data_IF_028612491263
#
_entry.id   IF_028612491263
#
_cell.length_a   1.000
_cell.length_b   1.000
_cell.length_c   1.000
_cell.angle_alpha   90.00
_cell.angle_beta   90.00
_cell.angle_gamma   90.00
#
_symmetry.space_group_name_H-M   'P 1'
#
loop_
_entity.id
_entity.type
_entity.pdbx_description
1 polymer ?
#
# COMPACT_ATOMS: atom_id res chain seq x y z
N UNK A 1 -0.96 13.59 4.58
CA UNK A 1 -1.98 12.80 3.72
C UNK A 1 -0.72 11.46 3.03
N UNK A 2 -1.04 10.65 3.04
CA UNK A 2 0.15 9.18 2.28
C UNK A 2 -0.03 8.95 1.16
N UNK A 3 0.90 9.02 0.35
CA UNK A 3 0.84 8.56 -1.22
C UNK A 3 2.15 7.57 -1.34
N UNK A 4 1.85 6.22 -1.14
CA UNK A 4 2.46 4.50 -1.72
C UNK A 4 2.09 4.87 -3.30
N UNK A 5 3.96 4.30 -3.43
CA UNK A 5 3.48 4.02 -4.84
C UNK A 5 4.03 2.25 -4.74
N UNK A 6 3.11 1.16 -4.89
CA UNK A 6 3.46 -0.14 -5.27
C UNK A 6 3.97 -0.50 -6.66
N UNK A 7 4.97 -0.92 -6.97
CA UNK A 7 5.96 -1.40 -8.36
C UNK A 7 5.58 -2.57 -8.44
N UNK A 8 4.94 -3.48 -7.92
CA UNK A 8 4.20 -4.96 -8.09
C UNK A 8 5.78 -5.30 -8.77
N UNK A 9 5.35 -6.16 -9.36
CA UNK A 9 6.95 -6.85 -10.32
C UNK A 9 7.61 -6.19 -11.39
N UNK A 10 7.79 -4.60 -10.97
CA UNK A 10 8.14 -3.83 -11.91
C UNK A 10 9.73 -3.78 -11.46
N UNK A 11 10.43 -3.05 -12.22
CA UNK A 11 11.88 -2.60 -11.79
C UNK A 11 12.72 -3.32 -11.20
N UNK A 12 13.77 -3.46 -11.78
CA UNK A 12 14.81 -4.42 -11.51
C UNK A 12 15.76 -3.26 -10.90
N UNK A 13 17.05 -3.71 -9.98
CA UNK A 13 18.04 -2.60 -9.53
C UNK A 13 18.35 -1.28 -10.49
N UNK A 14 18.50 -1.83 -11.52
CA UNK A 14 19.22 -0.24 -12.33
C UNK A 14 18.05 0.64 -12.69
N UNK A 15 16.67 -0.12 -12.87
CA UNK A 15 15.62 1.08 -13.42
C UNK A 15 15.19 1.26 -11.90
N UNK A 16 14.65 0.89 -10.65
CA UNK A 16 14.94 1.69 -9.62
C UNK A 16 15.77 2.86 -8.82
N UNK A 17 17.02 2.73 -9.64
CA UNK A 17 18.06 3.75 -9.48
C UNK A 17 17.83 5.05 -10.36
N UNK A 18 17.45 4.42 -11.36
CA UNK A 18 16.87 5.81 -12.16
C UNK A 18 15.88 6.62 -11.64
N UNK A 19 14.89 5.61 -10.90
CA UNK A 19 13.47 6.48 -10.26
C UNK A 19 13.62 7.19 -9.81
N UNK A 20 14.32 6.44 -8.62
CA UNK A 20 14.60 7.18 -7.05
C UNK A 20 15.79 8.26 -6.90
N UNK A 21 16.51 7.80 -8.16
CA UNK A 21 17.25 9.42 -8.39
C UNK A 21 16.39 10.95 -9.19
N UNK A 22 15.67 10.53 -10.04
CA UNK A 22 14.61 11.50 -10.32
C UNK A 22 13.89 11.80 -9.44
N UNK A 23 13.38 10.88 -8.19
CA UNK A 23 11.95 10.94 -7.26
C UNK A 23 12.84 12.17 -6.07
N UNK A 24 14.09 11.66 -5.88
CA UNK A 24 14.92 12.60 -4.64
C UNK A 24 15.29 14.45 -5.02
N UNK A 25 14.81 14.39 -6.53
CA UNK A 25 14.81 15.96 -7.02
C UNK A 25 13.42 16.28 -6.94
N UNK A 26 12.76 15.88 -6.67
CA UNK A 26 11.13 16.58 -6.73
C UNK A 26 10.68 16.71 -5.11
N UNK A 27 10.54 18.47 -5.30
CA UNK A 27 9.94 18.90 -4.20
C UNK A 27 8.21 18.42 -3.98
N UNK A 28 8.24 17.97 -3.19
CA UNK A 28 7.18 17.22 -2.74
C UNK A 28 6.36 16.83 -0.89
N UNK A 29 7.34 18.51 0.03
CA UNK A 29 6.93 18.79 1.03
C UNK A 29 5.04 18.68 1.36
N UNK A 30 5.01 18.37 2.23
CA UNK A 30 3.43 18.52 2.85
C UNK A 30 3.00 16.91 2.98
N UNK A 31 3.60 16.01 2.10
CA UNK A 31 2.94 14.77 2.47
C UNK A 31 3.77 13.71 2.42
N UNK A 32 3.95 12.27 2.97
CA UNK A 32 4.22 11.09 3.44
C UNK A 32 4.75 10.63 2.11
N UNK A 33 5.44 10.33 1.21
CA UNK A 33 5.40 9.80 0.12
C UNK A 33 6.48 7.96 0.17
N UNK A 34 5.67 6.99 -0.12
CA UNK A 34 6.44 5.78 0.08
C UNK A 34 6.75 4.76 -1.54
N UNK A 35 7.54 4.58 -1.35
CA UNK A 35 8.03 3.61 -2.43
C UNK A 35 8.03 1.92 -2.04
N UNK A 36 7.19 1.32 -2.70
CA UNK A 36 7.25 -0.13 -2.64
C UNK A 36 7.65 -1.01 -4.03
N UNK A 37 9.12 -1.21 -4.00
CA UNK A 37 10.08 -1.91 -4.95
C UNK A 37 9.76 -3.11 -4.65
N UNK A 38 9.77 -4.26 -5.57
CA UNK A 38 10.48 -5.80 -5.51
C UNK A 38 11.35 -5.82 -4.40
N UNK A 39 11.84 -6.99 -3.33
CA UNK A 39 12.89 -7.24 -2.47
C UNK A 39 14.13 -7.18 -3.19
N UNK A 40 14.55 -7.17 -4.38
CA UNK A 40 15.70 -7.07 -5.09
C UNK A 40 16.05 -5.73 -5.47
N UNK A 41 14.95 -4.79 -4.97
CA UNK A 41 15.52 -3.42 -5.33
C UNK A 41 15.40 -2.44 -3.77
N UNK A 42 15.03 -3.31 -2.83
CA UNK A 42 14.94 -2.45 -1.67
C UNK A 42 15.93 -1.72 -0.79
N UNK A 43 17.04 -2.25 -0.91
CA UNK A 43 18.73 -2.02 -0.57
C UNK A 43 18.78 -0.52 -1.27
N UNK A 44 19.02 -0.91 -3.03
CA UNK A 44 19.33 0.26 -3.48
C UNK A 44 18.43 1.53 -3.85
N UNK A 45 16.74 1.15 -3.51
CA UNK A 45 16.03 2.27 -3.20
C UNK A 45 16.77 3.20 -1.85
N UNK A 46 16.17 2.14 -0.26
CA UNK A 46 16.68 2.84 0.80
C UNK A 46 18.43 3.92 0.66
N UNK A 47 19.17 2.90 0.22
CA UNK A 47 20.50 3.45 -0.47
C UNK A 47 20.37 5.45 -1.46
N UNK A 48 20.01 5.36 -1.88
CA UNK A 48 19.43 5.96 -2.86
C UNK A 48 18.47 7.34 -2.10
N UNK A 49 17.38 7.08 -1.66
CA UNK A 49 16.53 7.85 -0.92
C UNK A 49 16.75 8.34 0.89
N UNK A 50 18.06 7.77 1.32
CA UNK A 50 18.46 8.30 2.05
C UNK A 50 19.14 9.76 2.56
N UNK A 51 18.30 10.18 4.03
CA UNK A 51 18.89 12.13 4.01
C UNK A 51 17.47 12.66 3.03
N UNK A 52 16.48 11.94 2.22
CA UNK A 52 15.26 12.83 1.86
C UNK A 52 13.86 11.92 2.67
N UNK A 53 12.98 12.78 2.94
CA UNK A 53 11.42 12.34 3.61
C UNK A 53 10.71 11.22 2.80
N UNK A 54 11.08 10.69 1.67
CA UNK A 54 10.90 9.51 1.19
C UNK A 54 11.32 8.23 1.48
N UNK A 55 10.40 7.99 1.99
CA UNK A 55 10.56 6.11 3.05
C UNK A 55 9.98 5.14 1.96
N UNK A 56 10.61 3.69 1.94
CA UNK A 56 10.95 2.47 1.00
C UNK A 56 9.95 1.32 1.92
N UNK A 57 9.49 0.87 1.56
CA UNK A 57 8.19 0.16 2.21
C UNK A 57 8.66 -1.41 1.50
N UNK A 58 8.72 -2.36 1.85
CA UNK A 58 8.33 -3.97 0.96
C UNK A 58 7.07 -3.76 0.58
N UNK A 59 6.87 -5.09 -0.17
CA UNK A 59 5.37 -5.45 -1.10
C UNK A 59 5.24 -6.77 0.15
N UNK A 60 5.67 -7.12 0.72
CA UNK A 60 4.92 -8.02 1.85
C UNK A 60 6.51 -8.54 2.75
N UNK A 61 6.20 -9.34 3.72
CA UNK A 61 6.60 -10.03 4.83
C UNK A 61 6.34 -11.16 5.19
N UNK A 62 6.92 -11.98 6.56
CA UNK A 62 6.88 -13.18 6.91
C UNK A 62 6.49 -13.10 7.80
N UNK A 63 5.73 -13.90 8.83
CA UNK A 63 5.35 -13.66 10.71
C UNK A 63 7.00 -14.66 11.28
N UNK A 64 7.41 -15.17 10.88
CA UNK A 64 8.84 -15.83 11.24
C UNK A 64 9.68 -14.76 11.56
N UNK A 65 10.38 -14.98 12.54
CA UNK A 65 11.86 -14.41 12.48
C UNK A 65 12.83 -15.08 11.79
N UNK A 66 12.90 -15.96 11.55
CA UNK A 66 13.60 -17.01 11.00
C UNK A 66 13.42 -18.07 10.61
N UNK A 67 14.11 -19.11 10.21
CA UNK A 67 13.98 -20.33 10.16
C UNK A 67 13.68 -21.16 8.69
N UNK A 68 13.41 -22.17 8.56
CA UNK A 68 13.16 -23.18 7.06
C UNK A 68 11.75 -22.69 6.55
N UNK A 69 12.22 -21.50 6.03
CA UNK A 69 10.99 -20.75 5.17
C UNK A 69 12.20 -20.21 4.06
N UNK A 70 12.17 -21.24 2.74
CA UNK A 70 13.06 -21.03 1.86
C UNK A 70 12.44 -19.65 0.84
N UNK A 71 12.90 -19.01 0.55
CA UNK A 71 12.41 -17.44 -0.37
C UNK A 71 11.64 -16.37 0.48
N UNK A 72 11.11 -16.53 1.79
CA UNK A 72 10.45 -15.73 2.58
C UNK A 72 11.36 -14.62 3.19
N UNK A 73 11.32 -13.63 3.14
CA UNK A 73 11.93 -12.65 4.04
C UNK A 73 10.92 -12.09 5.64
N UNK A 74 11.95 -11.96 6.39
CA UNK A 74 11.62 -11.49 7.94
C UNK A 74 11.32 -10.20 8.20
N UNK A 75 10.54 -9.60 9.05
CA UNK A 75 10.90 -8.30 9.66
C UNK A 75 12.35 -7.61 9.85
N UNK A 76 12.99 -8.95 10.94
CA UNK A 76 14.38 -8.46 11.17
C UNK A 76 15.10 -8.20 9.88
N UNK A 77 14.89 -9.04 8.69
CA UNK A 77 15.69 -8.51 7.41
C UNK A 77 15.52 -7.30 6.78
N UNK A 78 14.07 -7.21 6.63
CA UNK A 78 13.84 -5.75 6.35
C UNK A 78 14.35 -4.52 6.98
N UNK A 79 13.79 -4.47 8.23
CA UNK A 79 14.74 -3.47 9.40
C UNK A 79 15.90 -3.11 9.22
N UNK A 80 16.82 -4.56 9.18
CA UNK A 80 18.54 -4.48 9.02
C UNK A 80 19.03 -3.45 8.30
N UNK A 81 18.44 -3.38 6.81
CA UNK A 81 18.56 -3.16 5.22
C UNK A 81 17.73 -1.10 5.76
N UNK A 82 17.60 -0.80 6.59
CA UNK A 82 16.54 0.30 6.78
C UNK A 82 15.42 0.71 5.52
N UNK A 83 14.86 -1.06 5.55
CA UNK A 83 12.86 -0.58 5.06
C UNK A 83 12.21 0.07 6.06
N UNK A 84 11.31 1.37 6.13
CA UNK A 84 10.59 2.07 6.62
C UNK A 84 9.34 1.34 7.21
N UNK A 85 9.13 0.26 6.14
CA UNK A 85 7.84 -0.61 6.36
C UNK A 85 7.14 -1.22 5.36
N UNK A 86 5.95 -2.14 5.21
CA UNK A 86 5.47 -3.34 4.19
C UNK A 86 3.97 -3.15 4.34
N UNK A 87 3.73 -3.53 2.98
CA UNK A 87 2.51 -3.78 2.37
C UNK A 87 1.98 -5.60 2.73
N UNK A 88 0.74 -5.73 3.19
CA UNK A 88 0.26 -7.18 3.64
C UNK A 88 -0.81 -7.34 3.41
N UNK A 89 -1.14 -8.47 2.70
CA UNK A 89 -2.27 -8.76 2.47
C UNK A 89 -2.96 -8.21 1.15
N UNK A 90 -1.81 -7.25 -0.15
CA UNK A 90 -2.07 -6.99 -1.09
C UNK A 90 -3.43 -8.28 -1.73
N UNK A 91 -3.87 -7.51 -2.85
CA UNK A 91 -5.40 -8.25 -3.01
C UNK A 91 -4.77 -9.36 -4.26
N UNK A 92 -3.38 -9.14 -4.88
CA UNK A 92 -2.65 -9.97 -6.02
C UNK A 92 -2.18 -11.15 -4.61
N UNK A 93 -2.24 -11.15 -4.15
CA UNK A 93 -1.41 -12.01 -2.86
C UNK A 93 -2.61 -12.96 -2.23
N UNK A 94 -3.61 -12.58 -2.21
CA UNK A 94 -4.58 -13.13 -1.72
C UNK A 94 -4.91 -14.26 -3.16
N UNK A 95 -5.08 -13.57 -4.39
CA UNK A 95 -5.89 -14.60 -5.18
C UNK A 95 -4.44 -15.27 -5.81
N UNK A 96 -3.23 -15.16 -6.01
CA UNK A 96 -2.12 -16.12 -6.28
C UNK A 96 -1.11 -16.35 -5.61
N UNK A 97 -1.15 -16.49 -4.60
CA UNK A 97 -0.17 -16.80 -3.62
C UNK A 97 -1.38 -17.15 -2.33
N UNK A 98 -2.09 -17.76 -1.63
CA UNK A 98 -3.01 -18.35 -1.25
C UNK A 98 -2.88 -17.57 0.58
N UNK A 99 -2.92 -16.38 0.39
CA UNK A 99 -3.10 -15.49 1.47
C UNK A 99 -4.30 -15.60 2.00
N UNK A 100 -4.38 -15.68 3.11
CA UNK A 100 -5.61 -15.95 4.03
C UNK A 100 -5.75 -14.88 5.08
N UNK A 101 -7.17 -14.28 5.62
CA UNK A 101 -7.16 -13.63 7.03
C UNK A 101 -6.48 -14.17 7.91
N UNK A 102 -6.04 -14.88 8.53
CA UNK A 102 -5.47 -15.72 10.01
C UNK A 102 -3.82 -15.15 8.96
N UNK A 103 -3.44 -15.78 7.88
CA UNK A 103 -1.43 -15.35 7.26
C UNK A 103 -1.23 -13.89 7.43
N UNK A 104 -2.46 -13.46 6.90
CA UNK A 104 -2.72 -11.55 6.84
C UNK A 104 -2.36 -11.20 8.24
N UNK A 105 -3.28 -11.27 9.19
CA UNK A 105 -3.12 -10.88 10.61
C UNK A 105 -1.79 -11.59 11.29
N UNK A 106 -1.25 -12.65 11.13
CA UNK A 106 -0.16 -12.89 11.53
C UNK A 106 1.17 -12.00 10.90
N UNK A 107 1.29 -11.42 9.37
CA UNK A 107 2.03 -10.70 9.24
C UNK A 107 1.95 -9.22 9.49
N UNK A 108 0.93 -9.09 9.36
CA UNK A 108 0.56 -7.52 10.07
C UNK A 108 1.45 -7.33 11.38
N UNK A 109 0.93 -8.60 12.48
CA UNK A 109 1.32 -8.42 13.97
C UNK A 109 3.06 -8.44 13.83
N UNK A 110 3.58 -9.10 13.25
CA UNK A 110 5.07 -9.58 13.06
C UNK A 110 5.93 -8.16 12.90
N UNK A 111 5.02 -7.87 11.70
CA UNK A 111 5.64 -6.07 11.22
C UNK A 111 5.62 -5.11 11.49
N UNK A 112 4.55 -5.20 13.33
CA UNK A 112 4.33 -3.53 13.50
C UNK A 112 5.42 -4.07 15.23
N UNK A 113 5.41 -5.32 15.21
CA UNK A 113 6.32 -6.05 16.50
C UNK A 113 8.12 -5.65 16.54
N UNK A 114 8.33 -5.32 15.14
CA UNK A 114 9.61 -5.13 14.48
C UNK A 114 9.37 -3.83 14.26
N UNK A 115 8.46 -2.72 14.68
CA UNK A 115 8.16 -1.40 14.41
C UNK A 115 8.19 -1.06 13.38
N UNK A 116 8.07 -1.78 12.23
CA UNK A 116 7.62 -1.13 10.31
C UNK A 116 6.25 -0.75 10.39
N UNK A 117 6.44 0.35 9.90
CA UNK A 117 5.14 1.25 9.30
C UNK A 117 4.34 -0.02 8.33
N UNK A 118 2.73 -0.32 8.32
CA UNK A 118 1.96 -1.62 8.06
C UNK A 118 1.15 -0.91 6.85
N UNK A 119 1.05 -0.99 5.56
CA UNK A 119 -0.02 -0.79 5.25
C UNK A 119 -0.67 -2.11 4.51
N UNK A 120 -1.36 -2.62 5.08
CA UNK A 120 -2.39 -3.86 5.16
C UNK A 120 -3.74 -3.22 3.90
N UNK A 121 -3.70 -4.51 3.15
CA UNK A 121 -4.80 -4.52 2.33
C UNK A 121 -6.07 -5.30 2.73
N UNK A 122 -7.05 -4.60 2.28
CA UNK A 122 -8.36 -4.78 2.08
C UNK A 122 -9.36 -4.70 1.09
N UNK A 123 -10.44 -5.82 0.73
CA UNK A 123 -11.53 -5.31 0.07
C UNK A 123 -12.05 -6.25 -0.72
N UNK A 124 -12.70 -6.38 -1.48
CA UNK A 124 -13.93 -7.29 -1.59
C UNK A 124 -13.30 -7.62 -3.37
N UNK A 125 -14.11 -9.24 -3.47
CA UNK A 125 -13.67 -9.30 -5.57
C UNK A 125 -14.69 -8.62 -6.54
N UNK A 126 -14.94 -9.13 -7.24
CA UNK A 126 -16.50 -8.43 -8.34
C UNK A 126 -17.57 -9.30 -7.59
N UNK A 127 -17.32 -10.64 -7.88
CA UNK A 127 -18.21 -11.78 -7.34
C UNK A 127 -19.13 -11.42 -5.92
N UNK A 128 -17.84 -11.26 -5.00
CA UNK A 128 -18.46 -11.16 -3.33
C UNK A 128 -19.42 -9.14 -3.68
N UNK A 129 -19.12 -8.55 -3.89
CA UNK A 129 -19.76 -7.33 -4.63
C UNK A 129 -21.03 -7.58 -5.46
N UNK A 130 -21.36 -8.43 -6.51
CA UNK A 130 -22.30 -8.70 -7.44
C UNK A 130 -23.15 -9.34 -6.08
N UNK A 131 -22.94 -10.61 -5.16
CA UNK A 131 -23.80 -10.65 -4.11
C UNK A 131 -23.83 -10.20 -3.06
N UNK A 132 -23.52 -8.66 -3.59
CA UNK A 132 -24.01 -7.78 -2.00
C UNK A 132 -23.15 -7.83 -0.72
N UNK A 133 -21.80 -8.92 -0.90
CA UNK A 133 -20.88 -9.03 0.29
C UNK A 133 -19.80 -8.27 0.69
N UNK A 134 -20.17 -7.00 0.39
CA UNK A 134 -18.80 -5.95 0.40
C UNK A 134 -18.62 -6.00 2.37
N UNK A 135 -19.66 -5.64 2.43
CA UNK A 135 -19.57 -5.68 4.17
C UNK A 135 -18.91 -6.59 4.95
N UNK A 136 -19.49 -7.54 4.92
CA UNK A 136 -19.29 -8.77 5.29
C UNK A 136 -17.91 -8.91 4.92
N UNK A 137 -17.45 -9.28 3.78
CA UNK A 137 -16.10 -9.14 3.63
C UNK A 137 -15.41 -8.31 4.15
N UNK A 138 -15.41 -6.76 4.03
CA UNK A 138 -14.61 -6.12 5.13
C UNK A 138 -14.07 -6.22 6.43
N UNK A 139 -15.74 -6.61 7.43
CA UNK A 139 -15.46 -6.77 8.42
C UNK A 139 -14.35 -8.29 8.63
N UNK A 140 -14.73 -9.04 7.92
CA UNK A 140 -14.24 -9.95 8.38
C UNK A 140 -12.42 -9.88 8.32
N UNK A 141 -12.29 -8.89 6.98
CA UNK A 141 -10.78 -8.75 6.86
C UNK A 141 -10.07 -8.07 7.59
N UNK A 142 -10.87 -7.07 8.23
CA UNK A 142 -10.38 -6.24 9.65
C UNK A 142 -10.53 -6.76 10.91
N UNK A 143 -11.55 -8.11 11.10
CA UNK A 143 -11.20 -8.34 12.36
C UNK A 143 -10.23 -9.36 12.71
N UNK A 144 -9.04 -9.12 11.78
CA UNK A 144 -7.59 -10.03 12.59
C UNK A 144 -6.85 -8.90 12.80
N UNK A 145 -7.42 -7.81 12.14
CA UNK A 145 -6.20 -6.32 12.57
C UNK A 145 -6.74 -5.65 14.23
N UNK A 146 -5.75 -5.21 14.57
CA UNK A 146 -6.13 -3.93 15.98
C UNK A 146 -5.46 -2.87 15.37
N UNK A 147 -6.50 -1.59 15.87
CA UNK A 147 -5.37 -0.43 15.72
C UNK A 147 -3.94 -0.08 16.42
N UNK A 148 -3.10 0.18 15.48
CA UNK A 148 -1.86 0.80 16.12
C UNK A 148 -1.53 1.50 15.08
N UNK A 149 -0.60 3.18 15.52
CA UNK A 149 0.25 4.29 15.27
C UNK A 149 0.49 4.06 14.11
N UNK A 150 1.25 2.66 13.69
CA UNK A 150 2.19 2.18 12.64
C UNK A 150 1.21 1.56 11.29
N UNK A 151 -0.22 1.20 11.64
CA UNK A 151 -1.32 0.81 10.91
C UNK A 151 -1.47 1.53 9.94
N UNK A 152 -1.87 1.25 8.77
CA UNK A 152 -2.70 1.93 8.02
C UNK A 152 -3.44 1.35 7.28
N UNK A 153 -4.82 0.94 6.64
CA UNK A 153 -5.09 0.28 5.60
C UNK A 153 -5.54 0.86 4.40
N UNK A 154 -5.07 0.09 3.43
CA UNK A 154 -5.49 0.04 1.99
C UNK A 154 -6.44 -0.48 1.54
N UNK A 155 -8.14 0.35 1.13
CA UNK A 155 -8.76 0.06 0.43
C UNK A 155 -8.92 -0.44 -1.10
N UNK A 156 -9.03 -1.99 -1.12
CA UNK A 156 -8.86 -2.38 -2.70
C UNK A 156 -9.72 -2.80 -3.10
N UNK A 157 -10.86 -1.94 -3.87
CA UNK A 157 -11.47 -2.52 -5.12
C UNK A 157 -11.56 -3.40 -6.09
N UNK A 158 -11.32 -4.82 -6.00
CA UNK A 158 -10.51 -5.69 -6.61
C UNK A 158 -10.80 -5.39 -7.76
N UNK A 159 -12.35 -5.32 -8.11
CA UNK A 159 -12.91 -5.61 -9.28
C UNK A 159 -12.32 -4.37 -9.90
N UNK A 160 -11.72 -3.25 -9.45
CA UNK A 160 -11.39 -2.08 -10.19
C UNK A 160 -9.84 -2.14 -10.48
N UNK A 161 -9.27 -3.09 -10.12
CA UNK A 161 -7.55 -3.10 -10.20
C UNK A 161 -7.54 -3.50 -11.54
N UNK A 162 -6.55 -2.85 -12.14
CA UNK A 162 -5.93 -3.55 -13.47
C UNK A 162 -7.23 -3.26 -14.57
N UNK A 163 -8.80 -3.60 -14.21
CA UNK A 163 -9.76 -3.82 -15.11
C UNK A 163 -10.09 -2.85 -16.27
N UNK A 164 -9.76 -1.68 -15.88
CA UNK A 164 -10.30 -0.48 -16.64
C UNK A 164 -11.53 -0.04 -15.94
N UNK A 165 -11.95 -0.72 -15.32
CA UNK A 165 -13.24 -0.07 -14.45
C UNK A 165 -12.42 0.80 -12.79
N UNK A 166 -13.21 2.12 -12.70
CA UNK A 166 -12.80 2.70 -11.25
C UNK A 166 -13.94 2.40 -10.83
N UNK A 167 -14.16 2.75 -9.51
CA UNK A 167 -15.00 2.80 -8.09
C UNK A 167 -15.38 4.42 -8.52
N UNK A 168 -17.15 4.55 -8.31
CA UNK A 168 -17.32 6.09 -8.31
C UNK A 168 -16.77 6.34 -6.95
N UNK A 169 -16.38 7.85 -6.58
CA UNK A 169 -16.28 8.45 -5.16
C UNK A 169 -17.34 7.93 -4.58
N UNK A 170 -18.48 7.78 -4.44
CA UNK A 170 -19.65 7.55 -3.68
C UNK A 170 -19.16 6.14 -2.63
N UNK A 171 -19.06 5.15 -3.52
CA UNK A 171 -18.82 3.58 -3.88
C UNK A 171 -16.81 3.71 -2.58
N UNK A 172 -16.11 4.39 -3.07
CA UNK A 172 -15.50 4.67 -2.23
C UNK A 172 -15.35 5.14 -1.01
N UNK A 173 -16.30 6.12 -1.24
CA UNK A 173 -16.52 7.04 0.14
C UNK A 173 -17.30 5.93 1.37
N UNK A 174 -18.26 5.60 0.60
CA UNK A 174 -19.30 4.31 1.76
C UNK A 174 -18.15 3.02 2.18
N UNK A 175 -17.08 2.72 1.08
CA UNK A 175 -15.96 1.77 1.99
C UNK A 175 -15.56 2.62 3.21
N UNK A 176 -14.85 3.34 3.00
CA UNK A 176 -13.62 4.14 3.76
C UNK A 176 -14.29 4.28 5.11
N UNK A 177 -15.85 4.96 4.77
CA UNK A 177 -16.58 5.35 6.34
C UNK A 177 -16.85 3.57 6.92
N UNK A 178 -16.99 2.39 6.19
CA UNK A 178 -17.16 1.28 6.52
C UNK A 178 -16.24 0.88 7.39
N UNK A 179 -14.94 0.81 6.85
CA UNK A 179 -13.95 0.75 7.39
C UNK A 179 -13.27 1.33 8.40
N UNK A 180 -13.39 2.87 8.64
CA UNK A 180 -12.96 3.50 10.06
C UNK A 180 -14.16 3.52 11.04
N UNK A 181 -15.18 3.07 10.25
CA UNK A 181 -16.44 2.78 11.80
C UNK A 181 -16.14 1.23 12.53
N UNK A 182 -15.10 0.26 11.59
CA UNK A 182 -14.55 -1.06 12.72
C UNK A 182 -13.27 -0.75 12.99
N UNK A 183 -12.23 0.19 12.36
CA UNK A 183 -10.85 0.12 13.22
C UNK A 183 -10.56 1.59 12.85
N UNK A 184 -10.09 2.38 13.93
CA UNK A 184 -9.69 4.03 14.01
C UNK A 184 -8.27 3.70 13.46
N UNK A 185 -7.76 3.62 12.35
CA UNK A 185 -7.04 3.80 11.02
C UNK A 185 -7.45 4.47 10.12
N UNK A 186 -5.68 5.69 9.46
CA UNK A 186 -5.71 6.03 8.60
C UNK A 186 -6.71 5.02 7.14
N UNK A 187 -7.16 5.16 5.95
CA UNK A 187 -7.52 4.62 5.28
C UNK A 187 -7.26 5.47 4.11
N UNK A 188 -6.40 4.62 3.08
CA UNK A 188 -6.08 4.73 1.64
C UNK A 188 -6.77 4.41 0.64
N UNK A 189 -7.21 4.74 -0.63
CA UNK A 189 -7.53 4.88 -1.70
C UNK A 189 -6.64 3.54 -2.37
N UNK A 190 -6.79 2.22 -2.83
CA UNK A 190 -6.10 1.48 -3.34
C UNK A 190 -6.95 0.92 -4.74
N UNK A 191 -7.92 1.64 -5.28
CA UNK A 191 -8.50 1.24 -6.41
C UNK A 191 -7.69 2.04 -7.66
N UNK A 192 -8.10 2.30 -8.85
CA UNK A 192 -7.34 2.80 -9.93
C UNK A 192 -7.04 4.64 -10.30
N UNK A 193 -6.04 4.58 -8.94
CA UNK A 193 -5.83 6.46 -9.01
C UNK A 193 -4.83 6.23 -10.09
N UNK A 194 -5.04 7.87 -10.63
CA UNK A 194 -4.14 8.33 -11.79
C UNK A 194 -3.89 10.04 -11.84
N UNK A 195 -2.90 10.32 -12.34
CA UNK A 195 -2.88 12.07 -12.26
C UNK A 195 -4.37 12.86 -12.46
N UNK A 196 -5.16 12.31 -13.19
CA UNK A 196 -6.41 12.63 -14.02
C UNK A 196 -7.32 12.94 -13.10
N UNK A 197 -7.38 11.45 -11.79
CA UNK A 197 -8.59 11.68 -10.87
C UNK A 197 -8.30 11.87 -9.58
N UNK A 198 -6.76 11.98 -9.16
CA UNK A 198 -6.16 12.17 -7.90
C UNK A 198 -6.54 13.00 -6.95
N UNK A 199 -7.23 14.56 -7.49
CA UNK A 199 -7.37 15.09 -7.12
C UNK A 199 -8.99 15.35 -6.39
N UNK A 200 -9.73 14.83 -7.03
CA UNK A 200 -11.12 14.49 -6.87
C UNK A 200 -11.08 13.48 -5.57
N UNK A 201 -10.10 12.31 -5.68
CA UNK A 201 -10.10 10.99 -4.79
C UNK A 201 -9.67 11.90 -3.48
N UNK A 202 -8.61 12.35 -3.48
CA UNK A 202 -7.39 12.36 -2.38
C UNK A 202 -8.85 14.12 -1.76
N UNK A 203 -9.41 14.68 -2.35
CA UNK A 203 -10.12 15.75 -1.15
C UNK A 203 -11.30 15.46 -0.94
N UNK A 204 -11.66 14.00 -1.01
CA UNK A 204 -12.54 13.27 -0.41
C UNK A 204 -12.37 12.96 1.71
N UNK A 205 -12.99 13.49 2.31
CA UNK A 205 -12.72 14.38 3.93
C UNK A 205 -12.58 12.54 4.46
N UNK A 206 -12.78 11.44 4.12
CA UNK A 206 -12.37 9.93 4.62
C UNK A 206 -11.33 9.48 3.89
N UNK A 207 -10.72 9.64 2.82
CA UNK A 207 -9.80 9.29 2.48
C UNK A 207 -8.18 10.29 2.97
N UNK A 208 -7.26 9.52 3.41
CA UNK A 208 -6.43 9.83 4.07
C UNK A 208 -4.86 9.53 3.08
N UNK A 209 -4.83 9.59 2.37
CA UNK A 209 -4.14 8.69 0.62
C UNK A 209 -4.26 8.09 -0.16
N UNK A 210 -3.60 7.45 -1.14
CA UNK A 210 -3.50 6.63 -1.95
C UNK A 210 -1.65 5.57 -1.66
N UNK A 211 -2.81 4.11 -2.14
CA UNK A 211 -2.24 3.05 -2.78
C UNK A 211 -1.75 2.71 -4.06
N UNK A 212 -0.91 3.52 -4.93
CA UNK A 212 -0.77 4.03 -6.28
C UNK A 212 -0.09 2.50 -7.22
N UNK A 213 -0.80 1.96 -7.93
CA UNK A 213 -0.18 0.58 -8.81
C UNK A 213 0.69 1.15 -10.12
N UNK A 214 -0.15 0.74 -11.00
CA UNK A 214 0.37 1.26 -12.50
C UNK A 214 0.63 2.59 -13.00
N UNK A 215 0.49 3.61 -12.69
CA UNK A 215 0.35 5.05 -12.13
C UNK A 215 1.78 5.27 -11.46
N UNK A 216 2.26 4.66 -10.57
CA UNK A 216 3.32 4.71 -9.95
C UNK A 216 4.93 4.88 -10.55
N UNK A 217 4.85 3.68 -12.05
CA UNK A 217 5.80 3.31 -12.61
C UNK A 217 6.61 4.08 -13.08
N UNK A 218 5.87 5.49 -14.04
CA UNK A 218 6.62 6.14 -14.32
C UNK A 218 6.50 7.69 -13.20
N UNK A 219 7.98 8.17 -13.15
CA UNK A 219 8.26 9.16 -12.44
C UNK A 219 7.20 10.46 -12.38
N UNK A 220 7.25 10.80 -13.42
CA UNK A 220 6.09 11.61 -13.91
C UNK A 220 4.72 11.87 -13.54
N UNK A 221 3.96 10.71 -13.40
CA UNK A 221 2.62 10.11 -13.19
C UNK A 221 2.71 10.31 -11.75
N UNK A 222 3.82 9.63 -11.22
CA UNK A 222 3.66 9.09 -9.85
C UNK A 222 3.92 10.78 -9.23
N UNK A 223 4.40 11.37 -9.29
CA UNK A 223 4.72 13.10 -8.71
C UNK A 223 3.63 14.02 -9.15
N UNK A 224 2.50 13.59 -10.13
CA UNK A 224 1.57 14.72 -10.30
C UNK A 224 0.79 14.11 -9.52
N UNK A 225 0.68 13.07 -8.86
CA UNK A 225 -0.39 12.54 -7.97
C UNK A 225 -0.49 12.76 -6.54
N UNK A 226 1.30 12.68 -6.40
CA UNK A 226 1.62 12.77 -4.82
C UNK A 226 1.47 14.80 -4.90
N UNK A 227 2.12 15.43 -5.93
CA UNK A 227 1.40 16.68 -6.52
C UNK A 227 -0.17 17.33 -5.86
N UNK A 228 -1.12 16.52 -6.79
CA UNK A 228 -2.62 16.75 -6.51
C UNK A 228 -3.25 16.12 -4.91
N UNK A 229 -2.32 15.62 -3.90
CA UNK A 229 -2.33 15.10 -2.22
C UNK A 229 -1.70 16.35 -1.37
N UNK A 230 -1.03 16.80 -1.90
CA UNK A 230 -0.45 18.39 -1.29
C UNK A 230 -1.17 19.58 -1.53
N UNK A 231 -2.58 20.09 -2.41
CA UNK A 231 -3.59 20.71 -2.54
C UNK A 231 -4.88 20.14 -1.58
N UNK A 232 -5.08 18.97 -1.84
CA UNK A 232 -6.10 18.30 -1.06
C UNK A 232 -6.79 18.58 0.47
#
# INVERSE_FOLDING_TARGET
>A
MLVAGNWKMYKGPAETAEFCLGLREQELDGIDVVVCPSFVSLAVAVQLLAGTEIAVAAQNVHWEEEGAYTGEISAGMLSEIGVYGAIVGHSERRQYFGETDETVGKRVHAALEAGLFVIACVGETEEERDRGETEAVLRRQIAVLEPDDNLVLAYEPVWAIGTGKTATPQMARDAHDLIKSQLDVPVLYGGSVKPENAAELLAMSNVDGALVGGASLELESFTAICRAAIHS
#
